data_IF_183823486869
#
_entry.id   IF_183823486869
#
_cell.length_a   1.000
_cell.length_b   1.000
_cell.length_c   1.000
_cell.angle_alpha   90.00
_cell.angle_beta   90.00
_cell.angle_gamma   90.00
#
_symmetry.space_group_name_H-M   'P 1'
#
loop_
_entity.id
_entity.type
_entity.pdbx_description
1 polymer ?
#
# COMPACT_ATOMS: atom_id res chain seq x y z
N UNK A 1 2.02 5.76 -18.47
CA UNK A 1 2.72 6.86 -18.04
C UNK A 1 4.42 6.62 -18.75
N UNK A 2 4.75 8.27 -19.10
CA UNK A 2 6.17 8.21 -20.14
C UNK A 2 7.19 8.39 -18.94
N UNK A 3 8.14 6.98 -19.13
CA UNK A 3 9.95 7.61 -18.48
C UNK A 3 10.25 8.65 -18.75
N UNK A 4 10.14 9.42 -19.62
CA UNK A 4 10.81 10.64 -19.66
C UNK A 4 9.98 11.18 -18.82
N UNK A 5 8.73 11.83 -18.93
CA UNK A 5 8.20 12.69 -17.91
C UNK A 5 8.46 12.74 -17.02
N UNK A 6 8.53 11.64 -16.29
CA UNK A 6 8.69 10.62 -14.51
C UNK A 6 10.32 11.19 -14.45
N UNK A 7 10.81 11.64 -15.40
CA UNK A 7 12.65 11.55 -15.16
C UNK A 7 12.93 12.52 -15.14
N UNK A 8 12.19 13.74 -15.95
CA UNK A 8 12.06 15.08 -15.99
C UNK A 8 11.62 16.01 -14.91
N UNK A 9 12.55 16.19 -13.63
CA UNK A 9 11.99 17.33 -12.65
C UNK A 9 12.59 18.70 -13.19
N UNK A 10 13.06 19.26 -14.03
CA UNK A 10 12.95 20.25 -14.10
C UNK A 10 12.00 20.90 -15.27
N UNK A 11 11.41 20.42 -16.34
CA UNK A 11 10.47 20.52 -16.85
C UNK A 11 8.94 20.05 -16.12
N UNK A 12 8.69 19.17 -15.43
CA UNK A 12 7.44 18.23 -14.91
C UNK A 12 7.70 18.44 -13.29
N UNK A 13 7.13 19.50 -12.69
CA UNK A 13 6.75 19.54 -11.68
C UNK A 13 5.58 19.08 -10.92
N UNK A 14 5.71 18.67 -9.37
CA UNK A 14 4.36 17.85 -8.97
C UNK A 14 2.74 18.76 -8.86
N UNK A 15 2.33 18.13 -9.55
CA UNK A 15 0.70 18.98 -9.37
C UNK A 15 -0.24 18.29 -8.45
N UNK A 16 -0.10 17.94 -6.72
CA UNK A 16 -0.62 17.47 -5.88
C UNK A 16 -1.65 18.91 -5.40
N UNK A 17 -3.15 18.43 -4.55
CA UNK A 17 -3.94 19.34 -4.20
C UNK A 17 -2.83 20.42 -3.19
N UNK A 18 -2.98 21.85 -2.97
CA UNK A 18 -2.81 22.26 -1.86
C UNK A 18 -2.80 21.62 -0.32
N UNK A 19 -3.78 20.99 -0.41
CA UNK A 19 -3.90 19.57 0.93
C UNK A 19 -2.94 19.01 1.34
N UNK A 20 -2.24 18.62 0.00
CA UNK A 20 -1.18 17.72 0.37
C UNK A 20 0.06 18.24 0.65
N UNK A 21 0.40 19.59 -0.23
CA UNK A 21 1.44 20.35 0.58
C UNK A 21 1.17 20.51 1.68
N UNK A 22 0.22 21.06 2.12
CA UNK A 22 0.03 21.55 3.44
C UNK A 22 0.28 20.81 4.73
N UNK A 23 -0.78 19.73 4.69
CA UNK A 23 -0.33 18.86 5.48
C UNK A 23 1.08 17.88 5.69
N UNK A 24 1.99 17.54 4.66
CA UNK A 24 2.70 16.90 4.44
C UNK A 24 3.77 17.71 4.76
N UNK A 25 3.52 18.66 4.85
CA UNK A 25 4.81 19.83 4.74
C UNK A 25 5.62 19.44 3.73
N UNK A 26 6.74 20.54 3.29
CA UNK A 26 7.79 20.12 2.31
C UNK A 26 9.06 19.18 3.06
N UNK A 27 8.46 18.28 3.92
CA UNK A 27 9.22 16.74 4.35
C UNK A 27 9.19 15.64 4.17
N UNK A 28 8.00 15.74 3.59
CA UNK A 28 7.81 14.23 2.51
C UNK A 28 8.20 13.84 1.77
N UNK A 29 9.22 12.98 1.84
CA UNK A 29 9.78 11.98 0.42
C UNK A 29 9.22 12.24 -0.83
N UNK A 30 7.57 12.41 -0.91
CA UNK A 30 6.96 12.78 -2.07
C UNK A 30 7.32 14.00 -2.75
N UNK A 31 7.64 14.79 -1.94
CA UNK A 31 7.25 16.96 -2.14
C UNK A 31 9.15 17.22 -2.44
N UNK A 32 10.08 16.21 -2.09
CA UNK A 32 11.25 16.53 -2.54
C UNK A 32 12.38 16.60 -3.62
N UNK A 33 12.62 17.50 -4.67
CA UNK A 33 13.36 17.06 -5.80
C UNK A 33 14.78 17.83 -5.38
N UNK A 34 15.34 17.90 -4.57
CA UNK A 34 16.32 18.44 -4.10
C UNK A 34 17.36 16.85 -3.86
N UNK A 35 18.90 17.53 -4.41
CA UNK A 35 20.01 16.49 -4.26
C UNK A 35 19.87 15.46 -3.20
N UNK A 36 19.98 16.46 -1.53
CA UNK A 36 19.68 15.83 0.14
C UNK A 36 19.10 14.87 -0.10
N UNK A 37 17.78 15.21 -0.45
CA UNK A 37 16.43 14.13 -0.25
C UNK A 37 16.74 12.95 -1.45
N UNK A 38 17.15 12.71 -2.75
CA UNK A 38 17.77 11.75 -3.55
C UNK A 38 18.71 11.12 -3.03
N UNK A 39 19.06 11.72 -1.92
CA UNK A 39 20.01 10.12 -1.29
C UNK A 39 19.43 9.40 -0.48
N UNK A 40 18.45 9.96 0.41
CA UNK A 40 17.56 9.29 1.06
C UNK A 40 16.84 8.42 0.41
N UNK A 41 16.27 8.50 -0.54
CA UNK A 41 15.38 8.13 -1.96
C UNK A 41 16.29 6.80 -2.41
N UNK A 42 17.57 7.12 -2.42
CA UNK A 42 18.22 6.11 -3.49
C UNK A 42 18.65 4.84 -1.95
N UNK A 43 18.91 5.52 -0.69
CA UNK A 43 19.07 5.03 -0.22
C UNK A 43 17.66 3.78 0.76
N UNK A 44 16.33 4.64 0.78
CA UNK A 44 15.48 3.47 0.86
C UNK A 44 14.84 2.99 -0.17
N UNK A 45 15.23 3.20 -1.30
CA UNK A 45 15.33 2.22 -2.78
C UNK A 45 15.77 0.96 -2.81
N UNK A 46 17.15 1.21 -2.86
CA UNK A 46 18.33 0.05 -2.69
C UNK A 46 18.04 -0.37 -1.70
N UNK A 47 17.28 -0.78 -0.49
CA UNK A 47 17.01 -1.53 0.71
C UNK A 47 15.64 -2.01 0.23
N UNK A 48 15.22 -1.96 -0.32
CA UNK A 48 13.75 -2.39 -0.83
C UNK A 48 13.88 -3.21 -2.19
N UNK A 49 14.64 -2.43 -3.04
CA UNK A 49 15.09 -2.42 -4.85
C UNK A 49 16.28 -3.32 -5.04
N UNK A 50 17.56 -3.35 -4.07
CA UNK A 50 18.87 -4.09 -4.27
C UNK A 50 18.90 -5.03 -5.00
N UNK A 51 19.57 -5.96 -5.67
CA UNK A 51 19.41 -7.19 -5.89
C UNK A 51 19.73 -8.15 -5.21
N UNK A 52 20.05 -8.41 -4.22
CA UNK A 52 20.41 -8.94 -3.02
C UNK A 52 19.23 -9.46 -1.98
N UNK A 53 18.61 -7.83 -2.11
CA UNK A 53 17.73 -8.11 -0.80
C UNK A 53 16.49 -8.38 -2.13
N UNK A 54 16.20 -8.31 -3.31
CA UNK A 54 15.11 -9.07 -4.12
C UNK A 54 14.97 -9.82 -3.90
N UNK A 55 15.99 -10.84 -4.08
CA UNK A 55 15.63 -12.92 -3.67
C UNK A 55 15.40 -13.00 -2.12
N UNK A 56 15.68 -12.39 -1.18
CA UNK A 56 15.03 -12.13 0.30
C UNK A 56 13.69 -11.52 0.25
N UNK A 57 13.33 -10.90 -0.44
CA UNK A 57 11.98 -9.96 -0.97
C UNK A 57 11.37 -11.20 -1.32
N UNK A 58 11.35 -11.93 -2.21
CA UNK A 58 11.07 -12.83 -3.15
C UNK A 58 10.73 -13.81 -1.89
N UNK A 59 11.33 -14.89 -1.27
CA UNK A 59 11.06 -15.92 -0.08
C UNK A 59 10.18 -15.11 0.63
N UNK A 60 10.05 -13.68 1.52
CA UNK A 60 9.24 -13.39 1.82
C UNK A 60 7.99 -13.37 1.95
N UNK A 61 7.30 -12.72 0.30
CA UNK A 61 6.49 -12.76 -0.48
C UNK A 61 5.91 -14.21 -0.40
N UNK A 62 6.69 -15.32 -0.67
CA UNK A 62 5.98 -16.12 -1.37
C UNK A 62 5.75 -17.03 0.07
N UNK A 63 6.33 -16.89 0.87
CA UNK A 63 6.05 -17.49 2.49
C UNK A 63 4.73 -16.67 3.60
N UNK A 64 4.90 -15.54 2.96
CA UNK A 64 3.12 -14.56 3.41
C UNK A 64 2.30 -15.50 2.29
N UNK A 65 2.41 -15.27 1.19
CA UNK A 65 1.09 -15.94 0.14
C UNK A 65 0.57 -17.18 0.65
N UNK A 66 2.13 -18.18 0.60
CA UNK A 66 1.35 -19.38 0.94
C UNK A 66 0.44 -19.67 2.05
N UNK A 67 1.28 -18.70 3.12
CA UNK A 67 0.58 -18.98 4.64
C UNK A 67 -0.83 -18.45 4.33
N UNK A 68 -0.94 -17.14 3.54
CA UNK A 68 -2.20 -16.45 4.11
C UNK A 68 -3.53 -17.39 3.01
N UNK A 69 -2.80 -17.80 1.82
CA UNK A 69 -3.68 -18.83 0.96
C UNK A 69 -4.31 -20.14 1.83
N UNK A 70 -3.38 -20.72 2.43
CA UNK A 70 -3.56 -21.89 3.69
C UNK A 70 -4.39 -21.32 4.40
N UNK A 71 -4.17 -20.35 5.30
CA UNK A 71 -5.23 -19.58 6.03
C UNK A 71 -6.65 -19.32 5.82
N UNK A 72 -6.67 -18.40 4.95
CA UNK A 72 -7.69 -18.25 4.23
C UNK A 72 -8.71 -19.31 3.83
N UNK A 73 -8.05 -20.31 3.21
CA UNK A 73 -9.03 -21.87 2.56
C UNK A 73 -9.63 -22.18 3.62
N UNK A 74 -9.27 -21.76 5.07
CA UNK A 74 -9.19 -23.03 6.47
C UNK A 74 -10.66 -22.01 6.86
N UNK A 75 -10.60 -20.87 6.88
CA UNK A 75 -11.78 -20.08 6.46
C UNK A 75 -13.03 -20.88 6.28
N UNK A 76 -14.12 -20.98 7.74
CA UNK A 76 -15.83 -21.28 7.16
C UNK A 76 -16.43 -20.13 6.72
N UNK A 77 -16.16 -18.91 7.00
CA UNK A 77 -17.19 -17.66 6.71
C UNK A 77 -16.84 -17.27 5.35
N UNK A 78 -17.50 -16.28 4.61
CA UNK A 78 -17.45 -15.73 3.17
C UNK A 78 -16.28 -14.30 3.58
N UNK A 79 -15.38 -14.64 3.03
CA UNK A 79 -14.15 -13.66 3.29
C UNK A 79 -14.66 -12.63 1.93
N UNK A 80 -14.02 -10.79 2.49
CA UNK A 80 -14.32 -9.87 1.25
C UNK A 80 -12.71 -10.07 1.05
N UNK A 81 -12.77 -10.52 -0.40
CA UNK A 81 -11.33 -10.90 -1.33
C UNK A 81 -10.33 -9.95 -1.26
N UNK A 82 -11.15 -8.10 -1.07
CA UNK A 82 -9.84 -7.07 -1.32
C UNK A 82 -9.59 -7.00 0.39
N UNK A 83 -10.22 -6.95 1.40
CA UNK A 83 -9.84 -6.97 2.34
C UNK A 83 -8.56 -7.43 2.81
N UNK A 84 -8.71 -8.70 2.18
CA UNK A 84 -7.85 -9.93 2.73
C UNK A 84 -6.35 -9.44 2.03
N UNK A 85 -6.43 -9.15 0.91
CA UNK A 85 -5.70 -8.86 -0.21
C UNK A 85 -5.02 -7.74 0.52
N UNK A 86 -5.26 -6.74 0.77
CA UNK A 86 -4.91 -5.50 1.11
C UNK A 86 -4.43 -6.07 2.64
N UNK A 87 -4.65 -7.11 3.24
CA UNK A 87 -4.28 -7.21 4.52
C UNK A 87 -2.73 -7.99 4.59
N UNK A 88 -2.69 -8.78 3.42
CA UNK A 88 -1.88 -9.51 2.91
C UNK A 88 -0.23 -8.52 2.39
N UNK A 89 -0.84 -7.58 1.39
CA UNK A 89 -0.02 -6.62 0.99
C UNK A 89 0.51 -5.27 1.96
N UNK A 90 -0.20 -5.22 3.05
CA UNK A 90 0.44 -4.22 4.07
C UNK A 90 1.27 -5.05 5.09
N UNK A 91 1.14 -6.61 5.09
CA UNK A 91 1.98 -7.36 5.84
C UNK A 91 3.08 -7.81 5.10
N UNK A 92 3.35 -8.04 4.03
CA UNK A 92 4.25 -8.17 3.08
C UNK A 92 5.43 -6.34 2.86
N UNK A 93 4.68 -5.61 3.28
CA UNK A 93 5.52 -4.15 3.22
C UNK A 93 6.36 -3.88 4.45
N UNK A 94 5.42 -4.07 5.59
CA UNK A 94 6.10 -4.09 7.44
C UNK A 94 7.37 -5.04 6.99
N UNK A 95 6.68 -6.21 6.37
CA UNK A 95 8.19 -7.31 6.93
C UNK A 95 9.15 -6.68 5.99
N UNK A 96 9.45 -6.00 5.04
CA UNK A 96 10.25 -5.67 3.79
C UNK A 96 10.90 -4.79 4.48
N UNK A 97 9.88 -4.09 5.10
CA UNK A 97 10.64 -2.31 5.64
C UNK A 97 11.38 -2.69 6.92
N UNK A 98 10.45 -3.28 7.91
CA UNK A 98 11.16 -3.58 9.46
C UNK A 98 11.34 -4.89 9.79
N UNK A 99 11.70 -5.67 8.92
CA UNK A 99 12.08 -7.13 8.84
C UNK A 99 11.45 -8.18 9.57
N UNK A 100 11.60 -9.48 9.46
CA UNK A 100 10.68 -10.42 9.77
C UNK A 100 10.18 -10.65 11.23
N UNK A 101 10.90 -10.07 12.32
CA UNK A 101 10.75 -10.15 13.43
C UNK A 101 9.53 -9.38 14.21
N UNK A 102 9.31 -8.84 13.34
CA UNK A 102 8.01 -7.31 13.68
C UNK A 102 7.23 -8.39 14.55
N UNK A 103 6.77 -8.03 15.65
CA UNK A 103 5.70 -8.58 16.48
C UNK A 103 4.29 -8.35 15.87
N UNK A 104 3.09 -9.18 15.45
CA UNK A 104 1.99 -9.46 15.39
C UNK A 104 1.60 -8.12 15.75
N UNK A 105 1.58 -7.62 17.09
CA UNK A 105 0.53 -6.44 17.78
C UNK A 105 0.78 -5.21 17.11
N UNK A 106 2.37 -4.97 16.94
CA UNK A 106 3.09 -3.67 15.76
C UNK A 106 2.53 -3.94 14.72
N UNK A 107 2.08 -4.42 13.95
CA UNK A 107 1.72 -4.86 12.42
C UNK A 107 0.19 -4.53 12.62
N UNK A 108 -0.29 -5.02 13.45
CA UNK A 108 -1.73 -4.64 13.46
C UNK A 108 -1.80 -2.82 14.04
N UNK A 109 -1.09 -2.72 14.96
CA UNK A 109 -1.57 -1.74 15.13
C UNK A 109 -1.48 -0.41 14.26
N UNK A 110 -0.07 -0.73 13.24
CA UNK A 110 0.51 -0.19 12.00
C UNK A 110 -0.97 -0.11 11.05
N UNK A 111 -1.56 -1.23 10.56
CA UNK A 111 -2.45 -1.06 9.91
C UNK A 111 -3.71 -0.74 10.49
N UNK A 112 -3.35 -0.37 11.80
CA UNK A 112 -4.99 0.47 11.75
C UNK A 112 -4.66 1.91 11.83
N UNK A 113 -3.84 2.09 12.38
CA UNK A 113 -3.33 4.06 12.03
C UNK A 113 -3.25 3.99 9.98
N UNK A 114 -2.89 3.03 9.82
CA UNK A 114 -2.89 3.04 7.79
C UNK A 114 -4.09 3.28 7.39
N UNK A 115 -5.41 2.35 8.13
CA UNK A 115 -6.82 2.51 7.43
C UNK A 115 -7.37 3.69 7.98
N UNK A 116 -7.16 4.55 8.88
CA UNK A 116 -7.35 5.51 9.76
C UNK A 116 -6.93 6.75 8.82
N UNK A 117 -5.84 6.57 8.03
CA UNK A 117 -5.04 7.35 7.50
C UNK A 117 -5.79 7.25 6.02
N UNK A 118 -5.87 6.67 5.39
CA UNK A 118 -6.65 6.11 4.16
C UNK A 118 -8.13 6.21 4.32
N UNK A 119 -8.84 6.30 5.40
CA UNK A 119 -10.22 6.06 5.19
C UNK A 119 -10.62 7.81 5.01
N UNK A 120 -10.07 9.06 6.15
CA UNK A 120 -10.25 10.31 6.08
C UNK A 120 -9.47 10.75 4.72
N UNK A 121 -8.34 10.20 3.92
CA UNK A 121 -7.78 10.65 3.08
C UNK A 121 -7.64 12.29 2.83
N UNK A 122 -6.82 12.60 3.87
CA UNK A 122 -6.78 14.21 4.23
C UNK A 122 -5.80 14.85 3.15
N UNK A 123 -4.96 13.97 2.42
CA UNK A 123 -3.91 14.63 1.61
C UNK A 123 -4.48 14.75 0.56
N UNK A 124 -5.40 14.30 -0.34
CA UNK A 124 -6.23 14.33 -1.25
C UNK A 124 -7.20 14.84 -1.05
N UNK A 125 -7.94 16.13 -0.14
CA UNK A 125 -9.07 16.79 -0.02
C UNK A 125 -9.00 17.80 -0.52
N UNK A 126 -10.50 18.06 -0.14
CA UNK A 126 -10.18 19.61 -0.78
C UNK A 126 -9.58 20.51 0.19
N UNK A 127 -8.45 21.26 0.16
CA UNK A 127 -7.83 22.07 1.27
C UNK A 127 -9.33 23.00 2.24
N UNK A 128 -10.10 22.74 3.06
CA UNK A 128 -10.84 23.41 3.48
C UNK A 128 -11.07 22.89 4.91
N UNK A 129 -9.96 24.27 5.60
CA UNK A 129 -10.22 23.87 6.97
C UNK A 129 -11.64 24.70 8.04
N UNK A 130 -12.20 23.43 7.66
CA UNK A 130 -13.49 24.00 8.30
C UNK A 130 -14.10 22.54 9.40
N UNK A 131 -15.05 22.64 10.75
CA UNK A 131 -15.03 21.41 11.18
C UNK A 131 -16.06 20.45 10.14
N UNK A 132 -15.46 19.10 10.11
CA UNK A 132 -16.26 18.05 9.72
C UNK A 132 -15.77 18.00 8.32
N UNK A 133 -14.97 18.46 7.05
CA UNK A 133 -14.00 18.44 6.35
C UNK A 133 -12.50 17.41 6.88
N UNK A 134 -12.33 16.64 5.75
CA UNK A 134 -11.17 15.75 5.95
C UNK A 134 -10.07 16.48 6.35
N UNK A 135 -10.07 17.53 5.49
CA UNK A 135 -8.42 18.71 5.91
C UNK A 135 -8.31 18.83 6.80
N UNK A 136 -9.19 19.42 7.89
CA UNK A 136 -9.74 20.16 8.89
C UNK A 136 -8.93 19.01 9.87
N UNK A 137 -9.37 17.60 9.90
CA UNK A 137 -9.15 16.22 10.85
C UNK A 137 -7.97 16.17 10.66
N UNK A 138 -7.44 15.96 9.17
CA UNK A 138 -5.87 16.13 8.88
C UNK A 138 -5.04 16.24 9.85
N UNK A 139 -5.35 17.91 9.70
CA UNK A 139 -4.81 19.17 10.68
C UNK A 139 -4.93 19.02 11.93
N UNK A 140 -5.87 18.43 12.33
CA UNK A 140 -5.92 18.95 13.99
C UNK A 140 -5.32 17.51 14.78
N UNK A 141 -5.54 15.91 14.14
CA UNK A 141 -4.81 14.76 14.58
C UNK A 141 -3.60 14.41 14.03
N UNK A 142 -2.69 15.34 13.55
CA UNK A 142 -1.23 14.92 13.21
C UNK A 142 -1.36 13.75 12.52
N UNK A 143 -2.48 13.44 11.98
CA UNK A 143 -2.18 11.84 11.03
C UNK A 143 -1.38 12.62 9.83
N UNK A 144 -1.32 13.39 9.02
CA UNK A 144 -0.12 14.27 8.49
C UNK A 144 1.67 13.81 8.68
N UNK A 145 2.05 13.49 10.18
CA UNK A 145 3.33 12.91 10.37
C UNK A 145 3.09 11.72 9.70
N UNK A 146 2.31 10.59 10.26
CA UNK A 146 2.55 9.78 9.37
C UNK A 146 2.46 9.01 8.61
N UNK A 147 2.05 10.13 7.39
CA UNK A 147 1.53 10.62 6.28
C UNK A 147 3.49 11.36 5.76
N UNK A 148 3.86 11.80 6.46
CA UNK A 148 5.27 12.18 6.37
C UNK A 148 6.14 11.07 6.04
N UNK A 149 6.03 10.08 6.71
CA UNK A 149 7.18 8.80 6.72
C UNK A 149 6.34 7.59 5.11
N UNK A 150 4.80 8.03 4.22
CA UNK A 150 4.72 7.06 3.25
C UNK A 150 5.96 7.37 2.38
N UNK A 151 6.51 6.20 1.94
CA UNK A 151 7.54 6.28 0.99
C UNK A 151 7.30 6.28 -0.23
N UNK A 152 5.44 6.20 -0.85
CA UNK A 152 5.17 5.89 -1.42
C UNK A 152 4.37 7.66 -2.61
N UNK A 153 4.96 8.54 -2.74
CA UNK A 153 4.38 9.82 -3.52
C UNK A 153 5.48 10.08 -4.63
N UNK A 154 6.14 9.57 -5.05
CA UNK A 154 6.64 9.88 -6.69
C UNK A 154 7.43 10.40 -6.89
N UNK A 155 8.72 10.54 -6.61
CA UNK A 155 9.85 10.61 -7.50
C UNK A 155 10.61 9.42 -8.61
N UNK A 156 11.54 9.68 -9.22
CA UNK A 156 11.27 9.19 -10.67
C UNK A 156 9.56 8.50 -10.59
N UNK A 157 8.82 8.94 -10.54
CA UNK A 157 7.75 8.54 -10.09
C UNK A 157 6.46 7.25 -10.14
N UNK A 158 7.48 5.98 -10.14
CA UNK A 158 7.29 4.96 -9.74
C UNK A 158 7.34 4.50 -8.27
N UNK A 159 6.26 4.03 -7.28
CA UNK A 159 5.87 3.75 -6.12
C UNK A 159 7.26 2.44 -6.26
N UNK A 160 8.47 2.91 -5.17
CA UNK A 160 9.62 1.46 -4.89
C UNK A 160 9.46 -0.14 -4.66
N UNK A 161 7.61 0.01 -4.41
CA UNK A 161 7.31 -1.08 -4.06
C UNK A 161 6.20 -1.95 -5.42
N UNK A 162 6.44 -0.82 -6.56
CA UNK A 162 5.85 -1.66 -8.07
C UNK A 162 6.57 -2.73 -8.40
N UNK A 163 7.73 -3.36 -7.79
CA UNK A 163 8.23 -4.60 -8.33
C UNK A 163 8.03 -5.43 -7.62
N UNK A 164 7.76 -5.12 -6.41
CA UNK A 164 7.83 -6.27 -5.19
C UNK A 164 6.02 -6.73 -5.44
N UNK A 165 5.17 -5.33 -5.71
CA UNK A 165 3.87 -5.36 -6.02
C UNK A 165 3.26 -6.44 -6.99
N UNK A 166 4.34 -6.34 -8.29
CA UNK A 166 4.52 -7.28 -9.53
C UNK A 166 4.23 -8.71 -8.83
N UNK A 167 5.36 -9.05 -8.32
CA UNK A 167 6.06 -9.99 -7.65
C UNK A 167 5.20 -10.90 -7.16
N UNK A 168 4.08 -9.69 -6.05
CA UNK A 168 3.71 -10.33 -4.75
C UNK A 168 2.07 -11.17 -5.87
N UNK A 169 1.61 -10.48 -6.76
CA UNK A 169 0.64 -10.42 -7.14
C UNK A 169 0.65 -11.79 -8.19
N UNK A 170 1.88 -11.87 -9.00
CA UNK A 170 2.22 -12.75 -9.71
C UNK A 170 2.83 -14.34 -9.03
N UNK A 171 3.25 -14.48 -7.79
CA UNK A 171 2.99 -15.38 -6.85
C UNK A 171 1.31 -15.75 -6.42
N UNK A 172 0.86 -14.69 -5.80
CA UNK A 172 -0.39 -14.79 -5.34
C UNK A 172 -1.39 -15.54 -6.77
N UNK A 173 -1.26 -15.21 -7.69
CA UNK A 173 -2.11 -15.30 -9.27
C UNK A 173 -1.46 -17.32 -9.21
N UNK A 174 -0.19 -17.53 -9.13
CA UNK A 174 0.65 -18.64 -9.33
C UNK A 174 0.13 -19.68 -8.87
N UNK A 175 0.55 -19.60 -7.24
CA UNK A 175 -0.17 -20.33 -6.26
C UNK A 175 -1.55 -20.23 -6.34
N UNK A 176 -2.68 -19.28 -6.52
CA UNK A 176 -4.32 -19.17 -6.09
C UNK A 176 -4.32 -20.35 -7.71
N UNK A 177 -4.17 -19.96 -9.09
CA UNK A 177 -4.85 -20.72 -9.94
C UNK A 177 -4.26 -22.25 -9.67
N UNK A 178 -2.82 -22.73 -9.41
CA UNK A 178 -2.82 -23.95 -9.02
C UNK A 178 -3.58 -24.73 -8.46
N UNK A 179 -3.54 -24.25 -6.87
CA UNK A 179 -4.33 -25.36 -5.79
C UNK A 179 -5.37 -24.61 -5.13
N UNK A 180 -5.80 -23.66 -5.79
CA UNK A 180 -7.21 -22.99 -5.09
C UNK A 180 -8.62 -22.24 -6.00
N UNK A 181 -9.93 -22.46 -5.80
CA UNK A 181 -10.79 -22.13 -6.54
C UNK A 181 -11.56 -20.74 -5.58
N UNK A 182 -11.68 -19.98 -6.12
CA UNK A 182 -12.66 -19.20 -5.58
C UNK A 182 -14.65 -19.02 -5.99
N UNK A 183 -14.76 -19.01 -5.24
CA UNK A 183 -16.42 -19.33 -5.33
C UNK A 183 -17.09 -17.91 -4.48
N UNK A 184 -18.24 -17.69 -5.85
CA UNK A 184 -18.73 -15.87 -5.13
C UNK A 184 -19.95 -16.32 -4.17
N UNK A 185 -20.03 -16.11 -2.99
CA UNK A 185 -21.05 -16.01 -2.16
C UNK A 185 -22.68 -15.06 -2.21
N UNK A 186 -21.85 -14.11 -2.27
CA UNK A 186 -22.90 -12.91 -2.85
C UNK A 186 -22.14 -11.91 -3.63
N UNK A 187 -22.52 -12.05 -5.10
CA UNK A 187 -21.96 -10.16 -5.90
C UNK A 187 -22.13 -9.19 -5.19
N UNK A 188 -22.18 -8.38 -3.90
CA UNK A 188 -21.93 -7.21 -3.53
C UNK A 188 -21.41 -6.46 -4.61
N UNK A 189 -22.24 -5.19 -4.83
CA UNK A 189 -21.84 -3.89 -5.92
C UNK A 189 -20.65 -3.16 -5.18
N UNK A 190 -20.06 -2.50 -6.08
CA UNK A 190 -18.74 -2.16 -5.42
C UNK A 190 -19.69 -0.36 -4.89
N UNK A 191 -18.90 -0.52 -3.68
CA UNK A 191 -19.19 0.93 -2.73
C UNK A 191 -17.95 2.04 -2.83
N UNK A 192 -18.55 3.13 -3.74
CA UNK A 192 -17.87 4.33 -3.40
C UNK A 192 -17.48 4.77 -2.30
N UNK A 193 -15.95 4.28 -1.95
CA UNK A 193 -15.47 5.03 -0.58
C UNK A 193 -14.58 6.02 -1.36
N UNK A 194 -14.83 7.39 -1.46
CA UNK A 194 -13.89 8.41 -2.03
C UNK A 194 -12.73 8.61 -2.20
N UNK A 195 -11.39 8.11 -2.90
CA UNK A 195 -11.75 8.35 -4.18
C UNK A 195 -11.41 7.20 -5.16
N UNK A 196 -12.08 6.32 -4.19
CA UNK A 196 -11.74 4.27 -5.23
C UNK A 196 -12.96 3.50 -4.54
N UNK A 197 -13.62 3.28 -5.75
CA UNK A 197 -14.59 2.31 -5.43
C UNK A 197 -13.92 0.54 -5.10
N UNK A 198 -14.81 0.60 -3.92
CA UNK A 198 -14.55 -1.10 -3.30
C UNK A 198 -14.94 -2.08 -3.38
N UNK A 199 -14.79 -2.92 -4.22
CA UNK A 199 -15.23 -3.98 -4.16
C UNK A 199 -15.69 -5.09 -2.93
N UNK A 200 -17.46 -5.20 -2.56
CA UNK A 200 -17.44 -5.74 -1.33
C UNK A 200 -17.82 -7.37 -1.52
N UNK A 201 -17.43 -7.88 -2.59
CA UNK A 201 -17.93 -9.42 -3.38
C UNK A 201 -17.49 -10.24 -2.04
N UNK A 202 -18.40 -11.07 -1.27
CA UNK A 202 -18.29 -12.19 -0.26
C UNK A 202 -17.87 -13.47 -1.30
N UNK A 203 -16.66 -13.94 -1.16
CA UNK A 203 -16.18 -15.13 -1.52
C UNK A 203 -15.60 -16.44 -1.04
N UNK A 204 -15.53 -17.19 -0.88
CA UNK A 204 -14.46 -18.47 -0.19
C UNK A 204 -13.63 -18.94 -0.89
N UNK A 205 -12.39 -19.26 -0.33
CA UNK A 205 -11.63 -19.75 -0.90
C UNK A 205 -11.91 -21.61 -0.57
N UNK A 206 -11.41 -22.19 -1.39
CA UNK A 206 -11.36 -23.60 -1.45
C UNK A 206 -9.76 -23.99 -2.11
N UNK A 207 -9.26 -24.84 -1.46
CA UNK A 207 -8.28 -25.24 -1.63
C UNK A 207 -8.30 -26.87 -2.30
N UNK A 208 -8.17 -27.05 -3.62
CA UNK A 208 -7.88 -28.06 -4.30
C UNK A 208 -7.25 -28.92 -3.90
N UNK A 209 -7.79 -30.23 -3.41
CA UNK A 209 -6.91 -31.43 -3.18
C UNK A 209 -6.51 -31.60 -4.26
N UNK A 210 -5.32 -32.18 -4.17
CA UNK A 210 -4.57 -33.21 -5.31
C UNK A 210 -4.04 -34.25 -4.77
#
# INVERSE_FOLDING_TARGET
MCKRVLNDDENFKQGYPKSTSELLKNKALSNVCSAEHKGLRELVSSGILGQKVLATNLEIVENIVINSLDELSRMKQPLQVFKEMEKISFETIVHILMGSHTNSNNIAKLRELFHQFSKCNPIYSLPINFPGFSFHQGLKENNARAATFLPFGAGTRLCPGNNIFKYEISIFLHYFLLNYKLELTSPEGPEAVFPFSQPKDLAKLIKLSK
#
